data_IF_746814775010
#
_entry.id   IF_746814775010
#
_cell.length_a   1.000
_cell.length_b   1.000
_cell.length_c   1.000
_cell.angle_alpha   90.00
_cell.angle_beta   90.00
_cell.angle_gamma   90.00
#
_symmetry.space_group_name_H-M   'P 1'
#
loop_
_entity.id
_entity.type
_entity.pdbx_description
1 polymer ?
#
# COMPACT_ATOMS: atom_id res chain seq x y z
N UNK A 1 -10.34 -1.42 12.79
CA UNK A 1 -10.45 0.19 13.08
C UNK A 1 -9.73 1.49 13.22
N UNK A 2 -8.71 1.05 13.29
CA UNK A 2 -7.43 2.64 13.77
C UNK A 2 -7.51 3.13 11.83
N UNK A 3 -7.42 1.88 10.94
CA UNK A 3 -7.24 2.18 9.39
C UNK A 3 -8.14 3.05 8.93
N UNK A 4 -9.71 3.28 9.33
CA UNK A 4 -10.75 3.82 8.72
C UNK A 4 -10.41 4.98 9.21
N UNK A 5 -10.25 5.39 10.60
CA UNK A 5 -10.17 6.29 11.27
C UNK A 5 -8.85 7.22 10.49
N UNK A 6 -8.00 6.63 10.73
CA UNK A 6 -6.91 7.81 10.27
C UNK A 6 -7.10 7.78 8.93
N UNK A 7 -7.72 7.39 7.45
CA UNK A 7 -8.20 7.94 6.54
C UNK A 7 -9.68 8.89 6.61
N UNK A 8 -10.00 8.37 7.55
CA UNK A 8 -11.40 9.18 7.59
C UNK A 8 -10.89 11.09 7.96
N UNK A 9 -9.92 10.54 8.98
CA UNK A 9 -8.97 11.89 8.83
C UNK A 9 -8.24 12.71 8.08
N UNK A 10 -7.68 11.79 7.47
CA UNK A 10 -6.80 12.34 6.39
C UNK A 10 -7.93 12.93 4.89
N UNK A 11 -9.05 12.34 4.66
CA UNK A 11 -9.79 12.64 3.55
C UNK A 11 -10.91 13.64 4.12
N UNK A 12 -10.81 14.40 5.42
CA UNK A 12 -11.88 15.12 6.24
C UNK A 12 -11.32 16.38 5.46
N UNK A 13 -12.44 17.69 5.75
CA UNK A 13 -12.19 18.93 5.59
C UNK A 13 -11.08 19.57 6.22
N UNK A 14 -10.76 19.24 7.80
CA UNK A 14 -9.87 19.59 8.57
C UNK A 14 -8.43 20.23 8.66
N UNK A 15 -8.06 21.38 8.64
CA UNK A 15 -7.04 22.23 8.39
C UNK A 15 -5.28 21.12 8.80
N UNK A 16 -4.30 21.51 8.22
CA UNK A 16 -2.98 20.79 7.89
C UNK A 16 -2.94 20.75 9.51
N UNK A 17 -2.89 21.49 10.12
CA UNK A 17 -2.29 21.41 11.97
C UNK A 17 -3.53 20.13 12.73
N UNK A 18 -4.67 20.28 12.38
CA UNK A 18 -5.52 19.45 13.06
C UNK A 18 -5.30 18.18 12.58
N UNK A 19 -4.60 17.94 11.38
CA UNK A 19 -4.47 16.64 10.50
C UNK A 19 -2.88 16.17 10.89
N UNK A 20 -2.26 17.16 11.27
CA UNK A 20 -0.56 16.88 12.00
C UNK A 20 -0.85 16.38 13.14
N UNK A 21 -1.77 17.40 14.03
CA UNK A 21 -1.79 17.03 15.47
C UNK A 21 -2.80 15.35 15.60
N UNK A 22 -3.31 15.02 15.17
CA UNK A 22 -3.55 13.42 15.10
C UNK A 22 -3.34 12.25 14.18
N UNK A 23 -2.32 12.95 13.11
CA UNK A 23 -1.71 11.61 12.12
C UNK A 23 -0.31 11.92 12.63
N UNK A 24 0.02 12.92 13.12
CA UNK A 24 1.61 12.84 13.37
C UNK A 24 2.35 13.94 11.54
N UNK A 25 3.12 14.40 12.10
CA UNK A 25 4.36 15.32 10.99
C UNK A 25 3.98 15.41 9.50
N UNK A 26 4.53 13.85 9.38
CA UNK A 26 4.71 13.75 8.10
C UNK A 26 3.64 12.67 7.81
N UNK A 27 2.28 12.92 8.07
CA UNK A 27 1.09 12.28 7.62
C UNK A 27 0.58 12.49 5.83
N UNK A 28 1.33 13.28 5.24
CA UNK A 28 1.16 13.47 4.29
C UNK A 28 2.42 12.71 2.77
N UNK A 29 3.08 11.90 3.69
CA UNK A 29 4.30 10.67 2.70
C UNK A 29 3.33 10.01 2.95
N UNK A 30 4.11 9.07 1.40
CA UNK A 30 3.03 7.78 1.35
C UNK A 30 3.87 6.46 1.55
N UNK A 31 2.95 5.61 2.67
CA UNK A 31 3.75 3.88 2.62
C UNK A 31 3.56 4.18 4.19
N UNK A 32 4.65 3.70 5.05
CA UNK A 32 5.21 3.45 6.43
C UNK A 32 5.42 4.69 7.01
N UNK A 33 6.35 5.98 5.71
CA UNK A 33 6.68 7.40 6.49
C UNK A 33 5.68 7.69 6.80
N UNK A 34 4.85 7.50 6.10
CA UNK A 34 3.95 8.92 6.65
C UNK A 34 2.62 8.21 7.94
N UNK A 35 3.11 7.22 8.63
CA UNK A 35 1.90 6.81 9.69
C UNK A 35 2.98 6.83 10.70
N UNK A 36 2.57 7.91 11.57
CA UNK A 36 3.21 7.68 13.31
C UNK A 36 1.89 6.83 14.06
N UNK A 37 2.66 5.32 14.48
CA UNK A 37 2.07 4.47 14.97
C UNK A 37 1.47 4.83 16.36
N UNK A 38 2.01 6.07 17.35
CA UNK A 38 2.15 6.23 18.71
C UNK A 38 0.62 6.70 18.33
N UNK A 39 0.07 7.30 17.58
CA UNK A 39 -0.92 8.52 17.10
C UNK A 39 -2.23 7.43 16.55
N UNK A 40 -1.64 7.01 15.55
CA UNK A 40 -2.88 6.44 14.85
C UNK A 40 -3.15 4.83 15.29
N UNK A 41 -2.50 3.96 16.24
CA UNK A 41 -2.26 2.55 16.45
C UNK A 41 -2.63 2.09 14.99
N UNK A 42 -2.41 2.05 13.95
CA UNK A 42 -1.93 1.27 12.94
C UNK A 42 -0.50 0.68 12.74
N UNK A 43 -0.56 -0.72 12.52
CA UNK A 43 0.66 -1.08 12.63
C UNK A 43 1.29 -0.84 11.24
N UNK A 44 2.63 -0.91 11.29
CA UNK A 44 3.46 0.08 9.78
C UNK A 44 3.53 -1.64 9.26
N UNK A 45 3.20 -2.91 9.26
CA UNK A 45 3.68 -4.15 8.10
C UNK A 45 1.96 -3.73 7.81
N UNK A 46 0.36 -3.35 8.49
CA UNK A 46 -0.49 -3.19 7.43
C UNK A 46 -0.22 -2.13 6.42
N UNK A 47 0.02 -0.73 6.90
CA UNK A 47 0.68 0.27 6.32
C UNK A 47 1.65 -0.38 5.00
N UNK A 48 2.66 -0.81 5.01
CA UNK A 48 3.43 -1.31 3.96
C UNK A 48 2.86 -2.50 3.08
N UNK A 49 1.71 -3.04 3.70
CA UNK A 49 1.13 -4.14 2.73
C UNK A 49 0.10 -3.44 1.58
N UNK A 50 -0.50 -2.58 1.98
CA UNK A 50 -1.62 -1.76 1.90
C UNK A 50 -0.94 -0.56 0.45
N UNK A 51 0.56 -0.10 0.89
CA UNK A 51 1.47 0.53 0.14
C UNK A 51 1.90 -0.43 -1.16
N UNK A 52 2.26 -1.32 -0.98
CA UNK A 52 3.01 -2.40 -1.30
C UNK A 52 2.22 -2.99 -2.40
N UNK A 53 0.98 -3.45 -2.38
CA UNK A 53 -0.13 -3.92 -3.07
C UNK A 53 -0.54 -3.03 -3.85
N UNK A 54 -0.88 -2.06 -3.19
CA UNK A 54 -1.39 -1.05 -4.68
C UNK A 54 -0.73 -0.68 -5.61
N UNK A 55 0.72 -0.54 -5.50
CA UNK A 55 1.78 0.14 -6.35
C UNK A 55 1.91 -1.40 -7.21
N UNK A 56 1.95 -2.61 -6.76
CA UNK A 56 2.02 -3.59 -7.76
C UNK A 56 0.77 -3.58 -8.57
N UNK A 57 -0.27 -3.78 -8.19
CA UNK A 57 -1.42 -3.77 -8.74
C UNK A 57 -1.22 -2.47 -10.04
N UNK A 58 -0.98 -1.21 -9.53
CA UNK A 58 -0.46 -0.36 -10.37
C UNK A 58 0.46 -0.43 -11.53
N UNK A 59 1.58 -0.96 -10.86
CA UNK A 59 2.60 -1.49 -12.46
C UNK A 59 2.02 -2.82 -13.09
N UNK A 60 0.96 -3.86 -12.64
CA UNK A 60 0.22 -4.70 -13.76
C UNK A 60 -0.89 -3.80 -14.71
N UNK A 61 -1.10 -3.14 -14.41
CA UNK A 61 -2.04 -1.82 -14.85
C UNK A 61 -0.88 -1.28 -16.15
N UNK A 62 0.31 -0.37 -16.11
CA UNK A 62 0.95 0.60 -16.62
C UNK A 62 1.73 -0.98 -17.24
N UNK A 63 2.42 -2.18 -16.88
CA UNK A 63 2.27 -3.04 -18.08
C UNK A 63 1.58 -3.25 -18.77
N UNK A 64 0.40 -3.89 -18.43
CA UNK A 64 -0.49 -3.75 -19.74
C UNK A 64 -0.79 -2.65 -20.64
N UNK A 65 -0.83 -1.72 -20.36
CA UNK A 65 -1.14 -0.62 -21.04
C UNK A 65 0.43 -0.36 -22.04
N UNK A 66 1.49 -0.62 -21.51
CA UNK A 66 2.53 -0.57 -22.18
C UNK A 66 2.49 -1.79 -23.29
N UNK A 67 2.33 -2.54 -22.44
CA UNK A 67 2.50 -4.09 -23.73
C UNK A 67 1.58 -3.82 -25.08
N UNK A 68 0.25 -3.31 -24.58
CA UNK A 68 -0.84 -3.26 -25.47
C UNK A 68 -0.36 -2.31 -26.40
N UNK A 69 0.24 -0.65 -26.39
CA UNK A 69 1.08 -0.27 -27.10
C UNK A 69 1.45 -0.83 -27.93
N UNK A 70 2.46 -1.09 -27.21
CA UNK A 70 3.94 -1.65 -28.21
C UNK A 70 3.57 -2.72 -29.06
N UNK A 71 2.23 -3.83 -28.85
CA UNK A 71 1.72 -5.05 -30.06
C UNK A 71 0.82 -4.08 -30.95
N UNK A 72 0.63 -2.73 -31.09
CA UNK A 72 -0.07 -2.17 -32.27
C UNK A 72 -1.49 -2.89 -32.60
N UNK A 73 -1.67 -3.99 -31.50
CA UNK A 73 -3.35 -4.71 -31.73
C UNK A 73 -4.51 -4.16 -30.84
N UNK A 74 -4.75 -3.17 -31.09
CA UNK A 74 -6.69 -2.88 -30.68
C UNK A 74 -6.98 -4.30 -30.22
N UNK A 75 -7.01 -4.77 -29.37
CA UNK A 75 -8.48 -5.93 -29.39
C UNK A 75 -8.78 -5.82 -28.30
N UNK A 76 -9.98 -5.45 -27.98
CA UNK A 76 -11.20 -5.36 -27.07
C UNK A 76 -11.45 -6.48 -26.05
N UNK A 77 -10.85 -7.83 -25.76
CA UNK A 77 -11.24 -8.88 -24.72
C UNK A 77 -10.07 -9.33 -23.95
N UNK A 78 -9.88 -9.21 -23.19
CA UNK A 78 -9.13 -10.55 -22.17
C UNK A 78 -9.28 -9.95 -20.34
N UNK A 79 -10.53 -10.08 -19.52
CA UNK A 79 -11.15 -10.00 -18.48
C UNK A 79 -9.92 -11.60 -18.39
N UNK A 80 -8.74 -11.86 -17.96
CA UNK A 80 -8.27 -13.11 -17.14
C UNK A 80 -6.95 -13.05 -16.48
N UNK A 81 -7.22 -12.00 -15.37
CA UNK A 81 -6.41 -12.03 -14.32
C UNK A 81 -6.07 -13.02 -13.83
N UNK A 82 -5.18 -14.21 -13.68
CA UNK A 82 -4.89 -15.56 -12.93
C UNK A 82 -3.75 -14.29 -11.87
N UNK A 83 -4.14 -14.44 -10.55
CA UNK A 83 -3.29 -13.93 -9.78
C UNK A 83 -2.14 -14.56 -9.01
N UNK A 84 -0.98 -14.75 -9.22
CA UNK A 84 -0.04 -15.50 -8.81
C UNK A 84 0.16 -15.66 -6.55
N UNK A 85 -0.55 -16.24 -6.30
CA UNK A 85 -0.91 -16.35 -5.19
C UNK A 85 0.98 -16.76 -4.90
N UNK A 86 1.86 -17.53 -4.92
CA UNK A 86 3.00 -18.27 -5.27
C UNK A 86 3.87 -17.06 -4.74
N UNK A 87 4.34 -16.19 -5.02
CA UNK A 87 4.85 -15.26 -4.24
C UNK A 87 4.84 -14.52 -3.20
N UNK A 88 3.88 -13.92 -2.34
CA UNK A 88 3.41 -13.60 -0.80
C UNK A 88 3.94 -14.17 0.23
N UNK A 89 3.89 -15.52 0.24
CA UNK A 89 4.43 -16.58 1.24
C UNK A 89 5.88 -16.68 1.49
N UNK A 90 6.61 -16.54 0.23
CA UNK A 90 7.85 -16.52 0.68
C UNK A 90 8.78 -15.42 1.62
N UNK A 91 8.34 -14.18 0.93
CA UNK A 91 8.88 -12.90 1.57
C UNK A 91 8.31 -12.35 2.98
N UNK A 92 7.24 -12.62 3.57
CA UNK A 92 6.66 -12.32 4.19
C UNK A 92 7.09 -13.52 5.39
N UNK A 93 7.58 -14.83 5.28
CA UNK A 93 7.92 -15.97 5.99
C UNK A 93 9.65 -15.80 6.64
N UNK A 94 10.11 -15.47 5.37
CA UNK A 94 11.84 -14.80 5.71
C UNK A 94 11.63 -13.67 6.36
N UNK A 95 11.18 -12.47 6.62
CA UNK A 95 11.14 -11.07 7.53
C UNK A 95 10.30 -11.25 8.43
N UNK A 96 9.93 -12.39 8.89
CA UNK A 96 9.10 -12.97 9.82
C UNK A 96 9.99 -13.74 11.04
N UNK A 97 10.57 -14.62 10.35
CA UNK A 97 12.22 -15.65 11.00
C UNK A 97 13.06 -14.49 11.45
N UNK A 98 13.23 -13.46 10.14
CA UNK A 98 14.79 -12.65 10.92
C UNK A 98 14.54 -12.16 12.04
N UNK A 99 12.99 -11.42 12.45
CA UNK A 99 12.72 -10.77 13.36
C UNK A 99 12.47 -11.35 14.78
N UNK A 100 12.55 -12.96 14.32
CA UNK A 100 12.28 -13.62 15.84
C UNK A 100 14.04 -14.64 16.23
N UNK A 101 14.80 -13.87 15.13
CA UNK A 101 15.96 -14.31 15.97
C UNK A 101 17.17 -13.21 16.91
N UNK A 102 15.90 -11.98 16.64
CA UNK A 102 16.96 -10.64 17.18
C UNK A 102 16.36 -10.33 18.84
N UNK A 103 15.36 -11.22 18.83
CA UNK A 103 14.95 -11.20 20.37
C UNK A 103 15.52 -12.45 21.16
#
# INVERSE_FOLDING_TARGET
MCELARNSVLMSGFSPLIKSHWLGPNYTQEGVMGNDVTRTNLPNIRVAYRFETLTQELRLLLNSVLANRASGSVSPNTASIHSPKKFMHLQHVELAQQQRQQE
#
